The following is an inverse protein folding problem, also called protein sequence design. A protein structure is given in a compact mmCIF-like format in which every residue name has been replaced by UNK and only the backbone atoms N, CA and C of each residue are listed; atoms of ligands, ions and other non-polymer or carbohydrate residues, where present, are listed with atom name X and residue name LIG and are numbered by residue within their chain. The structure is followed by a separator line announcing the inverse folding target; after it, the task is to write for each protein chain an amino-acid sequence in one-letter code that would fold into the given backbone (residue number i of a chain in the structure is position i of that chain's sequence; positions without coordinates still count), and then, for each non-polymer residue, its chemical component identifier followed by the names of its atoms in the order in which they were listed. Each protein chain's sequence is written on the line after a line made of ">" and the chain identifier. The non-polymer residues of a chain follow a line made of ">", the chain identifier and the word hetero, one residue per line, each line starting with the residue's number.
data_IF_386794066589
#
_entry.id   IF_386794066589
#
_cell.length_a   1.000
_cell.length_b   1.000
_cell.length_c   1.000
_cell.angle_alpha   90.00
_cell.angle_beta   90.00
_cell.angle_gamma   90.00
#
_symmetry.space_group_name_H-M   'P 1'
#
loop_
_entity.id
_entity.type
_entity.pdbx_description
1 polymer ?
#
# COMPACT_ATOMS: atom_id res chain seq x y z
N UNK A 1 -2.51 -8.44 -10.15
CA UNK A 1 -3.24 -7.82 -9.56
C UNK A 1 -3.32 -6.25 -9.40
N UNK A 2 -3.94 -5.36 -9.35
CA UNK A 2 -3.85 -4.60 -9.36
C UNK A 2 -3.77 -3.93 -7.89
N UNK A 3 -2.66 -3.15 -7.27
CA UNK A 3 -1.80 -2.80 -6.16
C UNK A 3 -1.88 -0.96 -5.79
N UNK A 4 -3.07 -0.44 -5.36
CA UNK A 4 -2.53 1.07 -5.06
C UNK A 4 -1.89 1.24 -3.55
N UNK A 5 -0.58 2.09 -3.69
CA UNK A 5 0.15 2.64 -2.69
C UNK A 5 -0.11 3.97 -2.47
N UNK A 6 -0.94 3.90 -0.94
CA UNK A 6 -1.31 5.02 -0.15
C UNK A 6 0.01 5.58 0.60
N UNK A 7 0.72 6.29 0.94
CA UNK A 7 1.77 6.79 1.84
C UNK A 7 0.89 8.17 1.89
N UNK A 8 0.99 8.16 3.76
CA UNK A 8 0.28 9.50 4.33
C UNK A 8 1.56 10.69 4.38
N UNK A 9 1.13 11.88 3.87
CA UNK A 9 2.17 12.90 3.55
C UNK A 9 3.00 12.77 4.70
N UNK A 10 2.47 12.78 5.90
CA UNK A 10 2.59 13.09 7.37
C UNK A 10 4.21 12.80 7.22
N UNK A 11 4.55 11.06 7.07
CA UNK A 11 6.19 10.60 6.82
C UNK A 11 7.03 11.37 5.89
N UNK A 12 6.54 12.70 5.47
CA UNK A 12 7.37 13.28 4.45
C UNK A 12 8.09 12.95 3.37
N UNK A 13 8.43 13.09 2.31
CA UNK A 13 8.39 13.32 0.81
C UNK A 13 9.67 12.19 0.43
N UNK A 14 10.54 12.67 1.01
CA UNK A 14 11.74 11.46 0.94
C UNK A 14 11.51 10.15 1.20
N UNK A 15 10.56 9.87 2.26
CA UNK A 15 10.62 8.36 2.92
C UNK A 15 9.52 8.24 1.92
N UNK A 16 8.43 8.66 1.72
CA UNK A 16 7.82 8.25 0.49
C UNK A 16 7.85 7.99 -0.70
N UNK A 17 8.79 8.85 -1.60
CA UNK A 17 9.69 8.48 -2.65
C UNK A 17 10.84 6.77 -2.35
N UNK A 18 11.24 6.86 -1.72
CA UNK A 18 12.13 5.55 -1.09
C UNK A 18 11.08 4.73 -1.25
N UNK A 19 9.37 4.86 -0.32
CA UNK A 19 8.66 3.45 -0.47
C UNK A 19 8.48 3.14 -1.71
N UNK A 20 7.89 4.40 -2.47
CA UNK A 20 7.22 4.22 -3.61
C UNK A 20 8.31 3.12 -4.80
N UNK A 21 9.56 4.03 -4.12
CA UNK A 21 10.91 2.90 -5.51
C UNK A 21 10.70 1.73 -5.28
N UNK A 22 10.78 1.32 -4.10
CA UNK A 22 11.29 0.56 -3.06
C UNK A 22 9.48 -0.83 -3.79
N UNK A 23 9.18 -0.56 -2.81
CA UNK A 23 7.45 -1.51 -3.43
C UNK A 23 7.04 -1.14 -4.55
N UNK A 24 7.27 -0.40 -5.23
CA UNK A 24 7.76 -0.47 -6.86
C UNK A 24 8.09 -2.10 -7.54
N UNK A 25 9.51 -1.79 -7.13
CA UNK A 25 10.48 -2.39 -7.48
C UNK A 25 9.94 -3.95 -7.13
N UNK A 26 9.34 -4.51 -5.87
CA UNK A 26 9.33 -5.46 -5.55
C UNK A 26 7.90 -5.97 -6.05
N UNK A 27 6.86 -5.52 -6.37
CA UNK A 27 5.58 -5.26 -6.70
C UNK A 27 5.98 -5.82 -8.54
N UNK A 28 6.61 -4.91 -8.77
CA UNK A 28 6.94 -5.45 -10.33
C UNK A 28 7.85 -6.97 -10.19
N UNK A 29 8.68 -7.27 -9.58
CA UNK A 29 9.03 -8.81 -9.49
C UNK A 29 7.85 -9.47 -8.69
N UNK A 30 6.93 -9.51 -8.33
CA UNK A 30 5.83 -10.05 -7.87
C UNK A 30 5.01 -9.76 -9.16
N UNK A 31 5.17 -9.45 -10.52
CA UNK A 31 4.14 -9.45 -11.28
C UNK A 31 2.45 -8.50 -10.30
N UNK A 32 2.77 -7.69 -9.83
CA UNK A 32 1.57 -6.97 -9.16
C UNK A 32 2.14 -5.52 -10.02
N UNK A 33 0.94 -5.01 -10.45
CA UNK A 33 0.62 -3.94 -11.08
C UNK A 33 0.43 -3.12 -9.82
N UNK A 34 1.27 -1.57 -9.59
CA UNK A 34 1.12 -0.45 -9.18
C UNK A 34 0.28 -0.03 -10.03
N UNK A 35 -0.72 1.11 -9.33
CA UNK A 35 -1.69 1.88 -9.99
C UNK A 35 -1.88 3.12 -8.88
N UNK A 36 -2.23 4.43 -9.35
CA UNK A 36 -2.85 5.33 -8.54
C UNK A 36 -4.03 5.59 -8.45
N UNK A 37 -4.94 5.28 -9.40
CA UNK A 37 -6.19 5.06 -9.33
C UNK A 37 -6.93 3.74 -8.20
N UNK A 38 -7.75 4.11 -7.11
CA UNK A 38 -8.34 3.57 -5.59
C UNK A 38 -9.04 2.80 -6.68
N UNK A 39 -10.49 3.59 -7.29
CA UNK A 39 -10.99 2.95 -7.87
C UNK A 39 -11.19 1.31 -8.59
N UNK A 40 -9.75 1.02 -9.64
CA UNK A 40 -9.18 0.11 -9.90
C UNK A 40 -7.99 -1.27 -9.32
N UNK A 41 -8.10 -0.40 -7.65
CA UNK A 41 -7.47 -1.30 -6.90
C UNK A 41 -8.02 -2.49 -6.39
N UNK A 42 -7.18 -3.79 -6.45
CA UNK A 42 -7.98 -4.76 -5.75
C UNK A 42 -6.89 -4.65 -4.38
N UNK A 43 -6.12 -4.16 -4.33
CA UNK A 43 -5.75 -3.98 -2.57
C UNK A 43 -4.84 -2.80 -2.53
N UNK A 44 -5.30 -2.30 -1.86
CA UNK A 44 -4.18 -1.03 -1.12
C UNK A 44 -3.28 -0.96 -0.18
N UNK A 45 -2.69 -0.89 -0.19
CA UNK A 45 -1.35 -0.78 0.80
C UNK A 45 -1.78 0.88 1.47
N UNK A 46 -1.10 0.70 2.93
CA UNK A 46 -1.34 2.34 3.67
C UNK A 46 -0.13 2.34 4.26
N UNK A 47 0.93 2.99 3.54
CA UNK A 47 1.85 3.62 4.61
C UNK A 47 1.29 4.76 5.44
N UNK A 48 1.10 4.57 6.89
CA UNK A 48 1.13 5.84 7.36
C UNK A 48 0.83 5.03 9.00
N UNK A 49 0.25 6.17 9.84
CA UNK A 49 -0.11 5.32 11.78
C UNK A 49 -1.60 5.11 11.12
N UNK A 50 -2.56 5.91 10.36
CA UNK A 50 -3.85 5.72 10.02
C UNK A 50 -4.46 5.20 8.87
N UNK A 51 -5.20 4.52 8.72
CA UNK A 51 -6.12 4.54 6.91
C UNK A 51 -6.76 5.08 6.79
N UNK A 52 -6.71 6.08 5.32
CA UNK A 52 -7.24 7.22 5.26
C UNK A 52 -8.70 6.94 4.90
N UNK A 53 -9.62 8.05 5.18
CA UNK A 53 -11.05 8.00 4.99
C UNK A 53 -11.59 8.51 3.90
N UNK A 54 -11.23 7.26 2.94
CA UNK A 54 -11.59 7.03 1.43
C UNK A 54 -13.08 6.09 1.23
N UNK A 55 -13.47 6.63 0.09
CA UNK A 55 -14.85 5.59 -0.13
C UNK A 55 -14.59 4.80 -1.06
N UNK A 56 -13.33 5.44 -1.80
CA UNK A 56 -13.50 4.24 -2.90
C UNK A 56 -12.31 3.01 -2.18
N UNK A 57 -12.07 3.00 -1.12
CA UNK A 57 -11.30 1.73 -0.88
C UNK A 57 -12.87 0.65 0.28
N UNK A 58 -13.74 1.61 0.18
CA UNK A 58 -14.70 0.32 0.48
C UNK A 58 -15.09 -0.94 -0.08
N UNK A 59 -15.44 -1.72 0.37
CA UNK A 59 -15.03 -3.26 0.25
C UNK A 59 -13.55 -3.88 -0.57
N UNK A 60 -12.71 -2.90 -1.12
CA UNK A 60 -11.54 -3.55 -0.89
C UNK A 60 -10.62 -4.25 0.03
N UNK A 61 -10.08 -4.94 -0.59
CA UNK A 61 -8.56 -5.04 0.91
C UNK A 61 -7.47 -4.17 1.14
N UNK A 62 -7.17 -3.79 2.12
CA UNK A 62 -6.67 -2.87 2.86
C UNK A 62 -6.07 -3.16 4.14
N UNK A 63 -4.49 -2.76 3.94
CA UNK A 63 -3.56 -3.32 4.63
C UNK A 63 -2.71 -1.88 5.57
N UNK A 64 -2.26 -1.66 6.32
CA UNK A 64 -2.22 -0.70 7.33
C UNK A 64 -0.55 -1.43 7.75
N UNK A 65 0.57 -0.51 6.63
CA UNK A 65 1.50 -0.90 7.51
C UNK A 65 3.03 0.21 7.73
N UNK A 66 3.84 -0.06 8.72
CA UNK A 66 5.00 0.75 8.60
C UNK A 66 6.05 0.93 7.85
N UNK A 67 6.24 1.97 7.32
CA UNK A 67 6.82 3.00 6.21
C UNK A 67 8.12 2.18 6.23
N UNK A 68 8.61 2.27 7.94
CA UNK A 68 10.16 1.78 7.58
C UNK A 68 10.33 0.42 7.36
N UNK A 69 9.15 -0.93 7.30
CA UNK A 69 9.39 -2.40 6.99
C UNK A 69 9.22 -1.92 6.08
N UNK A 70 8.40 -1.03 5.34
CA UNK A 70 8.40 -1.27 3.66
C UNK A 70 9.87 -1.35 2.59
N UNK A 71 10.21 -0.19 3.33
CA UNK A 71 11.94 0.50 3.26
C UNK A 71 13.02 -0.32 3.49
N UNK A 72 12.84 -1.10 4.48
CA UNK A 72 14.38 -2.11 4.71
C UNK A 72 13.38 -3.74 4.34
N UNK A 73 12.52 -4.01 3.88
CA UNK A 73 12.01 -5.56 3.47
C UNK A 73 10.97 -5.21 2.85
N UNK A 74 10.85 -4.98 1.44
CA UNK A 74 9.74 -4.44 0.61
C UNK A 74 8.92 -5.77 0.29
N UNK A 75 9.41 -6.53 -0.10
CA UNK A 75 9.09 -8.20 -0.55
C UNK A 75 8.85 -8.95 0.38
N UNK A 76 8.94 -8.76 1.42
CA UNK A 76 8.28 -9.38 2.40
C UNK A 76 6.99 -8.57 2.62
N UNK A 77 7.17 -7.47 2.81
CA UNK A 77 6.02 -6.53 3.09
C UNK A 77 4.61 -6.65 2.23
N UNK A 78 5.09 -6.63 1.11
CA UNK A 78 3.96 -7.09 -0.29
C UNK A 78 3.02 -8.22 -0.12
N UNK A 79 4.09 -9.44 0.41
CA UNK A 79 3.36 -10.78 0.66
C UNK A 79 2.74 -10.72 2.00
N UNK A 80 3.55 -9.65 3.03
CA UNK A 80 2.08 -9.51 3.90
C UNK A 80 0.86 -8.76 3.88
N UNK A 81 1.23 -7.60 3.33
CA UNK A 81 -0.04 -7.03 2.09
C UNK A 81 -0.77 -8.19 1.95
N UNK A 82 -0.72 -8.93 1.18
CA UNK A 82 -1.86 -10.01 0.49
C UNK A 82 -1.80 -10.97 0.85
N UNK A 83 -1.20 -11.14 2.31
CA UNK A 83 -1.81 -12.54 3.24
C UNK A 83 -2.99 -11.56 4.36
N UNK A 84 -2.52 -10.58 4.73
CA UNK A 84 -2.94 -10.04 6.13
C UNK A 84 -4.20 -8.84 5.93
N UNK A 85 -4.62 -8.32 4.66
CA UNK A 85 -5.10 -7.35 3.70
C UNK A 85 -6.78 -7.54 4.25
N UNK A 86 -7.30 -6.75 5.29
CA UNK A 86 -8.43 -6.98 5.08
C UNK A 86 -9.76 -6.09 4.57
N UNK A 87 -10.94 -6.41 4.56
CA UNK A 87 -11.92 -5.82 3.95
C UNK A 87 -11.94 -4.49 4.02
N UNK A 88 -11.55 -3.27 3.78
CA UNK A 88 -12.13 -2.23 4.60
C UNK A 88 -13.44 -1.24 4.79
N UNK A 89 -14.11 -1.39 5.71
CA UNK A 89 -15.02 -0.70 5.55
C UNK A 89 -15.07 0.95 6.35
N UNK A 90 -15.01 1.76 5.52
CA UNK A 90 -15.36 3.18 5.13
C UNK A 90 -16.37 3.76 6.94
N UNK A 91 -15.85 4.36 7.78
CA UNK A 91 -17.16 4.53 9.03
C UNK A 91 -17.66 5.19 8.22
#
# INVERSE_FOLDING_TARGET
>A
MKTLLIIDANLGQARAYMAKTLLGAAAHKANLEIIDNPNDAELAIVLGESLPNDNALNGKKVWLGDIGRAVAHPELFLREANSHATLYSAP
#
